data_IF_006679380490
#
_entry.id   IF_006679380490
#
_cell.length_a   1.000
_cell.length_b   1.000
_cell.length_c   1.000
_cell.angle_alpha   90.00
_cell.angle_beta   90.00
_cell.angle_gamma   90.00
#
_symmetry.space_group_name_H-M   'P 1'
#
loop_
_entity.id
_entity.type
_entity.pdbx_description
1 polymer ?
#
# COMPACT_ATOMS: atom_id res chain seq x y z
N UNK A 1 -32.17 8.08 -5.39
CA UNK A 1 -32.24 7.70 -3.82
C UNK A 1 -31.22 8.04 -2.70
N UNK A 2 -31.70 9.09 -2.12
CA UNK A 2 -30.68 9.81 -0.76
C UNK A 2 -30.44 8.41 -0.33
N UNK A 3 -29.53 7.87 0.23
CA UNK A 3 -29.32 6.98 1.06
C UNK A 3 -28.96 8.07 2.24
N UNK A 4 -29.19 8.15 3.84
CA UNK A 4 -28.94 8.94 4.43
C UNK A 4 -27.34 8.82 4.63
N UNK A 5 -26.94 10.19 4.96
CA UNK A 5 -25.24 9.89 5.47
C UNK A 5 -24.93 9.25 6.78
N UNK A 6 -26.04 8.48 7.57
CA UNK A 6 -25.72 7.84 8.21
C UNK A 6 -25.52 6.82 7.93
N UNK A 7 -26.23 5.68 6.90
CA UNK A 7 -26.05 4.63 6.32
C UNK A 7 -24.69 4.72 5.90
N UNK A 8 -24.77 5.28 5.04
CA UNK A 8 -23.08 5.14 4.47
C UNK A 8 -22.10 5.16 5.86
N UNK A 9 -22.04 6.05 6.46
CA UNK A 9 -21.29 5.63 7.89
C UNK A 9 -20.89 4.39 8.48
N UNK A 10 -22.37 4.19 9.07
CA UNK A 10 -22.67 2.26 8.96
C UNK A 10 -21.68 1.72 8.26
N UNK A 11 -22.27 2.03 7.21
CA UNK A 11 -21.61 0.65 5.88
C UNK A 11 -19.99 0.49 5.94
N UNK A 12 -19.67 2.38 6.38
CA UNK A 12 -18.25 2.23 6.16
C UNK A 12 -17.62 1.67 7.46
N UNK A 13 -17.87 1.79 8.83
CA UNK A 13 -17.46 0.97 9.75
C UNK A 13 -17.48 -0.44 9.60
N UNK A 14 -18.59 -0.91 8.95
CA UNK A 14 -19.08 -2.70 8.93
C UNK A 14 -17.71 -3.05 7.75
N UNK A 15 -17.42 -2.20 6.65
CA UNK A 15 -16.48 -2.72 5.68
C UNK A 15 -15.46 -2.66 6.45
N UNK A 16 -14.96 -1.79 7.28
CA UNK A 16 -13.86 -1.41 7.83
C UNK A 16 -13.18 -2.57 8.76
N UNK A 17 -14.36 -2.92 9.48
CA UNK A 17 -14.20 -4.14 10.74
C UNK A 17 -14.10 -5.55 9.58
N UNK A 18 -14.56 -5.39 8.65
CA UNK A 18 -14.60 -7.13 7.71
C UNK A 18 -13.06 -6.93 7.28
N UNK A 19 -12.77 -5.82 6.47
CA UNK A 19 -11.51 -5.89 6.03
C UNK A 19 -10.37 -6.01 7.04
N UNK A 20 -10.48 -5.86 8.13
CA UNK A 20 -9.48 -5.66 9.37
C UNK A 20 -9.69 -7.54 9.77
N UNK A 21 -10.38 -8.18 10.18
CA UNK A 21 -10.91 -9.59 10.31
C UNK A 21 -10.01 -10.24 9.54
N UNK A 22 -10.50 -10.14 7.52
CA UNK A 22 -9.95 -10.53 6.59
C UNK A 22 -8.31 -10.69 6.88
N UNK A 23 -7.86 -9.44 6.93
CA UNK A 23 -6.79 -9.27 6.74
C UNK A 23 -5.74 -10.21 8.04
N UNK A 24 -6.35 -10.31 9.15
CA UNK A 24 -6.02 -10.88 10.75
C UNK A 24 -6.00 -12.19 10.07
N UNK A 25 -6.99 -12.92 9.84
CA UNK A 25 -7.19 -14.12 9.37
C UNK A 25 -6.54 -14.45 8.38
N UNK A 26 -6.26 -13.80 7.84
CA UNK A 26 -4.83 -14.46 6.35
C UNK A 26 -3.92 -14.25 6.68
N UNK A 27 -3.56 -13.56 7.89
CA UNK A 27 -1.97 -13.57 7.89
C UNK A 27 -1.65 -14.67 8.74
N UNK A 28 -2.51 -15.64 9.31
CA UNK A 28 -1.97 -17.11 9.84
C UNK A 28 -1.36 -17.78 9.08
N UNK A 29 -2.57 -18.43 7.62
CA UNK A 29 -1.87 -19.01 7.19
C UNK A 29 -0.84 -19.08 6.17
N UNK A 30 -1.13 -17.33 6.26
CA UNK A 30 0.35 -16.90 5.32
C UNK A 30 1.60 -16.94 5.52
N UNK A 31 1.73 -16.66 7.12
CA UNK A 31 2.89 -17.23 7.76
C UNK A 31 3.28 -18.26 8.18
N UNK A 32 2.40 -19.40 8.22
CA UNK A 32 2.55 -20.76 8.29
C UNK A 32 3.23 -21.38 7.36
N UNK A 33 2.68 -21.01 5.72
CA UNK A 33 3.03 -21.34 4.73
C UNK A 33 4.71 -20.80 4.56
N UNK A 34 4.46 -19.44 4.50
CA UNK A 34 6.43 -18.89 4.40
C UNK A 34 7.04 -19.24 5.12
N UNK A 35 6.56 -19.89 6.46
CA UNK A 35 7.82 -20.83 7.40
C UNK A 35 8.05 -22.03 7.00
N UNK A 36 7.10 -22.87 6.33
CA UNK A 36 7.04 -23.94 5.32
C UNK A 36 8.09 -24.11 4.39
N UNK A 37 7.43 -22.88 3.35
CA UNK A 37 8.36 -22.70 1.75
C UNK A 37 9.42 -22.12 2.54
N UNK A 38 10.11 -21.40 3.67
CA UNK A 38 11.57 -21.08 3.51
C UNK A 38 11.27 -19.84 3.30
N UNK A 39 9.99 -19.01 3.03
CA UNK A 39 10.04 -17.85 2.12
C UNK A 39 11.09 -16.24 2.98
N UNK A 40 11.14 -15.45 2.38
CA UNK A 40 11.20 -14.06 3.66
C UNK A 40 10.13 -13.94 4.11
N UNK A 41 10.52 -13.57 4.97
CA UNK A 41 9.08 -12.85 6.26
C UNK A 41 8.74 -11.41 5.51
N UNK A 42 9.52 -10.62 4.62
CA UNK A 42 9.22 -9.46 4.04
C UNK A 42 7.75 -9.53 3.29
N UNK A 43 8.17 -10.69 2.70
CA UNK A 43 7.21 -11.18 1.53
C UNK A 43 5.05 -11.34 2.14
N UNK A 44 5.05 -11.56 3.36
CA UNK A 44 4.38 -11.91 4.09
C UNK A 44 3.82 -10.51 4.40
N UNK A 45 4.51 -9.30 4.54
CA UNK A 45 3.96 -8.39 4.94
C UNK A 45 3.66 -7.57 3.38
N UNK A 46 4.05 -7.95 2.13
CA UNK A 46 3.55 -7.31 0.68
C UNK A 46 2.19 -7.91 0.96
N UNK A 47 2.27 -9.47 0.63
CA UNK A 47 0.89 -9.80 0.64
C UNK A 47 -0.06 -9.17 1.35
N UNK A 48 -0.02 -9.10 2.71
CA UNK A 48 -1.01 -8.23 3.71
C UNK A 48 -1.27 -7.02 3.06
N UNK A 49 -0.30 -5.99 2.51
CA UNK A 49 -0.08 -5.18 2.08
C UNK A 49 -0.85 -4.63 0.96
N UNK A 50 -0.60 -5.58 0.15
CA UNK A 50 -1.53 -5.55 -1.06
C UNK A 50 -3.59 -5.96 -1.17
N UNK A 51 -3.28 -7.04 0.06
CA UNK A 51 -4.71 -7.00 0.21
C UNK A 51 -5.55 -5.87 0.87
N UNK A 52 -4.81 -5.20 1.72
CA UNK A 52 -5.87 -4.15 2.22
C UNK A 52 -6.22 -2.68 1.26
N UNK A 53 -4.78 -2.71 0.64
CA UNK A 53 -4.71 -1.86 -0.71
C UNK A 53 -5.88 -2.08 -1.59
N UNK A 54 -5.93 -3.47 -2.04
CA UNK A 54 -6.39 -3.94 -3.54
C UNK A 54 -8.52 -2.91 -3.21
N UNK A 55 -9.20 -2.88 -2.44
CA UNK A 55 -10.27 -2.09 -2.90
C UNK A 55 -9.90 -0.89 -2.91
N UNK A 56 -8.80 -0.10 -2.60
CA UNK A 56 -8.23 1.45 -3.02
C UNK A 56 -7.69 1.34 -5.02
N UNK A 57 -7.28 0.25 -5.08
CA UNK A 57 -6.46 0.12 -6.34
C UNK A 57 -7.84 -0.22 -7.49
N UNK A 58 -8.50 -0.89 -7.22
CA UNK A 58 -9.65 -1.35 -7.49
C UNK A 58 -10.32 0.04 -8.14
N UNK A 59 -10.49 1.10 -6.93
CA UNK A 59 -11.05 1.99 -7.05
C UNK A 59 -10.77 3.42 -7.85
N UNK A 60 -9.10 3.53 -7.95
CA UNK A 60 -8.13 3.80 -8.65
C UNK A 60 -7.96 3.32 -10.35
N UNK A 61 -8.25 1.88 -10.19
CA UNK A 61 -8.27 1.31 -11.71
C UNK A 61 -9.26 1.77 -12.17
N UNK A 62 -11.02 1.41 -11.71
CA UNK A 62 -12.49 1.91 -12.17
C UNK A 62 -12.35 3.75 -12.79
N UNK A 63 -11.62 4.62 -11.54
CA UNK A 63 -11.76 5.61 -12.25
C UNK A 63 -10.91 6.45 -13.36
N UNK A 64 -9.62 6.05 -13.58
CA UNK A 64 -8.80 5.41 -15.08
C UNK A 64 -9.50 4.87 -15.89
N UNK A 65 -10.14 3.81 -15.86
CA UNK A 65 -11.34 3.56 -17.29
C UNK A 65 -12.48 4.49 -17.74
N UNK A 66 -12.55 5.25 -16.45
CA UNK A 66 -13.81 6.28 -16.48
C UNK A 66 -13.21 7.82 -16.96
N UNK A 67 -11.76 7.87 -17.82
CA UNK A 67 -10.99 8.89 -18.30
C UNK A 67 -11.04 9.75 -16.62
N UNK A 68 -11.06 9.55 -15.71
CA UNK A 68 -10.87 10.15 -14.33
C UNK A 68 -9.56 10.29 -13.92
N UNK A 69 -8.34 10.41 -14.69
CA UNK A 69 -6.91 10.50 -14.31
C UNK A 69 -6.45 11.63 -12.84
N UNK A 70 -6.80 12.26 -13.25
CA UNK A 70 -6.55 12.97 -11.56
C UNK A 70 -7.50 12.63 -10.14
N UNK A 71 -8.75 11.91 -10.16
CA UNK A 71 -9.23 10.74 -9.45
C UNK A 71 -8.59 10.13 -9.10
N UNK A 72 -8.31 8.86 -10.04
CA UNK A 72 -7.32 7.81 -9.83
C UNK A 72 -6.17 8.24 -8.89
N UNK A 73 -5.22 9.38 -9.47
CA UNK A 73 -3.89 9.48 -8.47
C UNK A 73 -4.55 10.25 -7.54
N UNK A 74 -5.65 10.92 -7.47
CA UNK A 74 -5.72 11.25 -6.12
C UNK A 74 -6.15 10.21 -4.96
N UNK A 75 -6.94 8.79 -5.30
CA UNK A 75 -7.01 8.05 -4.37
C UNK A 75 -5.17 7.22 -4.23
N UNK A 76 -4.47 7.12 -5.22
CA UNK A 76 -3.73 6.27 -4.84
C UNK A 76 -2.31 7.22 -4.13
N UNK A 77 -2.13 8.20 -4.80
CA UNK A 77 -1.06 9.09 -3.85
C UNK A 77 -1.82 9.46 -2.01
N UNK A 78 -3.13 9.85 -2.47
CA UNK A 78 -3.60 10.17 -0.95
C UNK A 78 -3.45 8.85 0.11
N UNK A 79 -3.36 7.91 -0.34
CA UNK A 79 -3.07 6.14 0.38
C UNK A 79 -1.68 6.20 0.97
N UNK A 80 -1.10 6.70 -0.28
CA UNK A 80 0.19 6.47 0.14
C UNK A 80 0.71 7.82 1.26
N UNK A 81 0.55 8.82 1.19
CA UNK A 81 0.39 10.40 2.16
C UNK A 81 -0.09 9.51 3.10
N UNK A 82 -1.68 9.20 3.23
CA UNK A 82 -2.00 8.74 4.41
C UNK A 82 -1.35 7.54 5.68
N UNK A 83 -0.62 6.76 5.07
CA UNK A 83 0.32 5.91 5.05
C UNK A 83 1.68 6.37 5.56
N UNK A 84 2.20 7.21 5.14
CA UNK A 84 3.44 7.89 5.76
C UNK A 84 3.19 8.95 6.44
N UNK A 85 2.31 9.93 6.56
CA UNK A 85 2.23 10.92 7.06
C UNK A 85 1.28 10.64 8.57
N UNK A 86 0.45 9.23 8.44
CA UNK A 86 -0.72 9.13 9.29
C UNK A 86 -0.19 7.73 10.28
N UNK A 87 -0.04 6.81 9.11
CA UNK A 87 0.21 5.55 9.80
C UNK A 87 1.30 5.24 10.51
N UNK A 88 2.59 5.50 9.82
CA UNK A 88 3.85 5.04 10.42
C UNK A 88 4.16 5.85 11.80
N UNK A 89 3.57 7.13 11.42
CA UNK A 89 3.85 8.09 12.76
C UNK A 89 3.29 7.38 13.90
N UNK A 90 1.85 6.91 13.65
CA UNK A 90 0.71 5.94 14.40
C UNK A 90 0.93 5.10 15.70
N UNK A 91 2.17 4.46 14.37
CA UNK A 91 2.53 2.91 14.76
C UNK A 91 3.82 3.12 15.44
N UNK A 92 4.34 4.18 15.64
CA UNK A 92 5.74 4.64 16.12
C UNK A 92 5.59 4.98 17.20
N UNK A 93 4.14 5.88 17.35
CA UNK A 93 3.82 6.39 18.67
C UNK A 93 3.72 5.39 20.00
N UNK A 94 2.19 4.10 19.21
CA UNK A 94 2.29 3.32 19.70
C UNK A 94 3.35 2.67 20.39
N UNK A 95 4.12 2.57 19.41
CA UNK A 95 5.41 1.75 19.96
C UNK A 95 6.07 2.53 20.72
N UNK A 96 6.24 3.67 21.22
CA UNK A 96 6.78 4.44 22.02
C UNK A 96 5.93 4.28 23.45
N UNK A 97 4.55 4.58 23.63
CA UNK A 97 4.11 4.08 25.01
C UNK A 97 3.92 2.93 25.24
N UNK A 98 4.01 1.81 24.51
CA UNK A 98 3.94 0.52 25.00
C UNK A 98 5.09 -0.52 25.03
N UNK A 99 6.15 0.86 24.85
CA UNK A 99 7.87 -0.09 25.14
C UNK A 99 8.37 -1.13 24.13
N UNK A 100 7.45 -1.42 22.85
CA UNK A 100 8.01 -2.21 21.94
C UNK A 100 8.45 -1.59 20.62
N UNK A 101 9.43 -2.23 20.61
CA UNK A 101 10.61 -1.10 19.61
C UNK A 101 10.48 -2.13 18.34
N UNK A 102 9.62 -1.06 17.64
CA UNK A 102 9.39 -1.54 15.90
C UNK A 102 10.46 -0.42 14.93
N UNK A 103 11.05 -1.84 14.46
CA UNK A 103 11.93 -1.66 13.70
C UNK A 103 10.91 -1.19 12.02
N UNK A 104 11.29 0.01 11.09
CA UNK A 104 10.77 0.24 10.23
C UNK A 104 10.79 -0.35 8.82
N UNK A 105 11.73 -1.47 8.69
CA UNK A 105 11.94 -2.87 8.00
C UNK A 105 12.89 -1.95 6.66
N UNK A 106 12.76 -0.85 6.31
CA UNK A 106 13.49 -0.23 5.77
C UNK A 106 14.72 0.25 5.40
N UNK A 107 15.72 -0.61 6.06
CA UNK A 107 16.67 -0.76 5.72
C UNK A 107 17.46 -1.47 4.34
N UNK A 108 19.11 -0.88 4.54
CA UNK A 108 19.56 -1.82 3.16
C UNK A 108 19.18 -0.86 1.65
N UNK A 109 18.78 -1.94 1.05
CA UNK A 109 18.03 -1.60 -0.43
C UNK A 109 16.80 -0.84 -0.76
N UNK A 110 15.97 -1.10 0.09
CA UNK A 110 14.28 -0.63 0.47
C UNK A 110 14.01 0.79 0.41
N UNK A 111 15.37 1.32 1.37
CA UNK A 111 15.27 2.72 1.51
C UNK A 111 15.49 4.05 -0.03
N UNK A 112 16.55 3.52 -0.84
CA UNK A 112 16.83 4.01 -2.19
C UNK A 112 15.97 4.15 -2.61
N UNK A 113 15.07 2.43 -2.91
CA UNK A 113 14.16 2.18 -3.66
C UNK A 113 12.93 2.93 -3.25
N UNK A 114 12.35 3.47 -2.40
CA UNK A 114 11.65 3.97 -1.74
C UNK A 114 11.39 6.02 -2.22
N UNK A 115 13.10 5.87 -2.17
CA UNK A 115 12.66 7.55 -2.38
C UNK A 115 13.41 7.55 -3.89
N UNK A 116 14.09 6.37 -4.34
CA UNK A 116 13.58 6.49 -5.92
C UNK A 116 12.26 6.64 -6.55
N UNK A 117 11.73 5.67 -5.90
CA UNK A 117 9.79 5.48 -6.49
C UNK A 117 9.43 7.34 -6.47
N UNK A 118 9.19 7.70 -5.53
CA UNK A 118 8.83 9.15 -4.86
C UNK A 118 8.85 9.70 -6.04
N UNK A 119 10.47 10.07 -6.42
CA UNK A 119 11.07 10.82 -7.16
C UNK A 119 10.81 10.79 -8.44
N UNK A 120 10.65 9.67 -8.41
CA UNK A 120 10.13 8.66 -10.32
C UNK A 120 8.52 9.40 -10.30
N UNK A 121 7.85 9.34 -9.55
CA UNK A 121 6.87 9.71 -9.02
C UNK A 121 6.16 11.35 -9.32
N UNK A 122 7.21 12.14 -8.19
CA UNK A 122 7.21 13.50 -8.56
C UNK A 122 7.31 13.94 -10.19
N UNK A 123 8.46 13.44 -10.73
CA UNK A 123 8.91 13.67 -12.22
C UNK A 123 7.69 13.16 -13.14
N UNK A 124 7.02 12.14 -13.20
CA UNK A 124 5.64 11.59 -14.06
C UNK A 124 4.50 12.13 -13.58
N UNK A 125 3.83 12.53 -12.54
CA UNK A 125 2.83 13.43 -12.43
C UNK A 125 3.49 15.20 -12.79
N UNK A 126 4.55 15.23 -12.48
CA UNK A 126 4.47 16.87 -13.05
C UNK A 126 4.65 17.29 -14.36
N UNK A 127 5.05 16.06 -15.46
CA UNK A 127 5.09 15.61 -16.84
C UNK A 127 3.40 15.73 -17.25
N UNK A 128 3.29 17.14 -18.46
CA UNK A 128 1.50 17.41 -18.83
C UNK A 128 1.09 16.13 -19.70
N UNK A 129 2.44 15.57 -20.24
CA UNK A 129 2.27 14.46 -20.84
C UNK A 129 2.10 12.90 -20.42
N UNK A 130 1.17 11.54 -19.87
CA UNK A 130 1.64 10.78 -19.35
C UNK A 130 2.37 9.59 -20.59
N UNK A 131 3.31 9.29 -20.63
CA UNK A 131 3.94 8.36 -21.50
C UNK A 131 3.98 6.65 -21.48
N UNK A 132 3.73 6.08 -21.72
CA UNK A 132 3.51 4.32 -21.92
C UNK A 132 4.97 4.04 -20.81
N UNK A 133 6.39 4.94 -21.34
CA UNK A 133 7.79 4.45 -21.13
C UNK A 133 7.88 4.87 -19.34
N UNK A 134 7.06 5.83 -19.59
CA UNK A 134 6.71 6.40 -17.54
C UNK A 134 6.09 5.40 -16.77
N UNK A 135 4.95 4.80 -17.37
CA UNK A 135 4.58 3.33 -16.94
C UNK A 135 5.37 2.19 -16.57
N UNK A 136 6.09 2.32 -17.53
CA UNK A 136 7.10 1.16 -17.21
C UNK A 136 8.20 1.17 -16.72
N UNK A 137 8.91 2.55 -16.31
CA UNK A 137 9.77 2.48 -14.81
C UNK A 137 9.37 2.33 -13.96
N UNK A 138 7.96 2.73 -13.54
CA UNK A 138 7.28 2.28 -12.33
C UNK A 138 6.99 0.59 -12.63
N UNK A 139 6.69 0.05 -13.15
CA UNK A 139 6.14 -1.32 -13.12
C UNK A 139 8.15 -1.99 -13.07
N UNK A 140 9.02 -1.54 -13.50
CA UNK A 140 10.25 -1.53 -13.38
C UNK A 140 10.43 -1.60 -12.34
N UNK A 141 10.49 -0.32 -11.52
CA UNK A 141 11.00 -0.18 -9.91
C UNK A 141 9.34 -1.08 -8.76
N UNK A 142 8.87 -1.47 -8.89
CA UNK A 142 8.04 -2.43 -8.30
C UNK A 142 8.62 -3.95 -8.38
N UNK A 143 8.90 -4.31 -9.91
CA UNK A 143 9.93 -5.84 -10.31
C UNK A 143 11.19 -5.68 -9.35
N UNK A 144 12.19 -4.57 -9.11
CA UNK A 144 13.62 -4.60 -8.35
C UNK A 144 13.17 -4.84 -6.61
N UNK A 145 11.57 -4.01 -6.50
CA UNK A 145 10.93 -4.58 -4.92
C UNK A 145 10.88 -5.95 -4.77
N UNK A 146 9.81 -6.16 -5.64
CA UNK A 146 9.63 -8.13 -5.26
C UNK A 146 11.06 -8.90 -5.04
N UNK A 147 12.07 -8.28 -6.34
CA UNK A 147 13.31 -8.90 -6.05
C UNK A 147 14.08 -8.45 -4.58
N UNK A 148 14.15 -7.78 -4.03
CA UNK A 148 14.84 -7.49 -3.42
C UNK A 148 14.30 -7.86 -1.84
N UNK A 149 12.83 -8.37 -1.43
CA UNK A 149 12.33 -9.56 -1.24
C UNK A 149 12.49 -10.45 -0.32
N UNK A 150 13.17 -10.84 -1.85
CA UNK A 150 13.63 -12.09 -2.08
C UNK A 150 15.54 -12.15 -2.35
N UNK A 151 16.01 -11.53 -2.65
CA UNK A 151 17.60 -11.08 -2.51
C UNK A 151 17.81 -9.77 -1.93
N UNK A 152 17.69 -9.60 -0.69
CA UNK A 152 18.06 -8.40 -0.10
C UNK A 152 19.69 -7.45 -0.86
#
# INVERSE_FOLDING_TARGET
>A
HVRSTAFHTVMLLLYLISVILLAEKFAIPLDNSIEHFGMPQEFGGAMIAALVLTPEGIGAIEATWRNQFQRSINILLGSVLATIGLTIPAVLTISIITNRPVTLGVQGGNLPLLLLTLAVCVVTFTSRKTNVLQGCVHLLLFAVFVLLIFAP
#
